data_IF_194423846070
#
_entry.id   IF_194423846070
#
_cell.length_a   1.000
_cell.length_b   1.000
_cell.length_c   1.000
_cell.angle_alpha   90.00
_cell.angle_beta   90.00
_cell.angle_gamma   90.00
#
_symmetry.space_group_name_H-M   'P 1'
#
loop_
_entity.id
_entity.type
_entity.pdbx_description
1 polymer ?
#
# COMPACT_ATOMS: atom_id res chain seq x y z
N UNK A 1 40.94 -2.31 55.80
CA UNK A 1 40.70 -2.04 54.38
C UNK A 1 39.93 -2.41 53.32
N UNK A 2 38.77 -1.89 53.27
CA UNK A 2 37.47 -2.40 52.96
C UNK A 2 37.18 -2.34 50.95
N UNK A 3 37.17 -3.30 50.66
CA UNK A 3 37.42 -3.44 49.35
C UNK A 3 35.77 -3.86 49.05
N UNK A 4 34.91 -2.51 48.45
CA UNK A 4 34.18 -2.31 47.32
C UNK A 4 33.95 -3.04 46.27
N UNK A 5 33.59 -4.29 45.82
CA UNK A 5 32.43 -4.54 44.42
C UNK A 5 31.83 -4.10 44.06
N UNK A 6 32.37 -3.24 42.72
CA UNK A 6 31.30 -2.67 41.92
C UNK A 6 30.50 -3.73 41.40
N UNK A 7 29.89 -4.26 41.34
CA UNK A 7 28.54 -4.75 40.05
C UNK A 7 28.20 -4.27 39.09
N UNK A 8 28.77 -4.11 38.22
CA UNK A 8 28.70 -3.56 36.76
C UNK A 8 27.68 -4.36 36.03
N UNK A 9 26.00 -3.60 35.92
CA UNK A 9 24.71 -4.25 35.36
C UNK A 9 25.35 -4.25 33.85
N UNK A 10 25.51 -5.14 32.77
CA UNK A 10 25.74 -4.95 31.54
C UNK A 10 24.42 -5.06 30.86
N UNK A 11 23.26 -4.14 30.22
CA UNK A 11 22.35 -4.11 29.38
C UNK A 11 23.13 -4.66 28.34
N UNK A 12 22.74 -6.00 28.21
CA UNK A 12 22.63 -6.28 26.29
C UNK A 12 21.24 -5.52 25.87
N UNK A 13 21.65 -4.16 24.81
CA UNK A 13 20.97 -3.87 24.06
C UNK A 13 20.52 -5.21 22.92
N UNK A 14 19.86 -5.80 22.85
CA UNK A 14 19.62 -7.09 21.57
C UNK A 14 19.27 -6.09 20.27
N UNK A 15 20.05 -5.72 19.85
CA UNK A 15 19.59 -4.44 18.25
C UNK A 15 18.60 -6.12 17.65
N UNK A 16 17.45 -5.46 17.90
CA UNK A 16 16.22 -6.11 16.75
C UNK A 16 17.02 -6.04 15.42
N UNK A 17 17.41 -7.23 15.13
CA UNK A 17 17.47 -7.22 13.05
C UNK A 17 16.04 -7.01 12.90
N UNK A 18 15.83 -5.95 12.32
CA UNK A 18 14.99 -5.65 10.79
C UNK A 18 15.38 -6.88 10.11
N UNK A 19 14.18 -7.62 9.84
CA UNK A 19 14.67 -8.50 8.59
C UNK A 19 15.12 -7.87 7.28
N UNK A 20 16.16 -8.01 6.63
CA UNK A 20 16.24 -7.31 5.82
C UNK A 20 15.11 -7.30 4.74
N UNK A 21 13.96 -6.31 4.43
CA UNK A 21 13.42 -6.58 3.57
C UNK A 21 13.81 -6.49 1.82
N UNK A 22 13.57 -7.42 1.20
CA UNK A 22 13.91 -7.61 -0.14
C UNK A 22 13.74 -6.73 -1.01
N UNK A 23 14.80 -5.83 -1.92
CA UNK A 23 13.92 -5.13 -3.05
C UNK A 23 13.24 -5.61 -4.05
N UNK A 24 12.57 -4.55 -4.15
CA UNK A 24 11.23 -5.46 -4.76
C UNK A 24 9.65 -5.55 -4.24
N UNK A 25 10.03 -6.39 -3.05
CA UNK A 25 9.29 -7.07 -2.38
C UNK A 25 8.01 -6.25 -1.38
N UNK A 26 6.78 -6.39 -1.47
CA UNK A 26 6.07 -5.34 -0.67
C UNK A 26 5.76 -5.68 0.36
N UNK A 27 5.86 -4.93 1.52
CA UNK A 27 5.62 -5.58 3.18
C UNK A 27 3.83 -4.97 3.41
N UNK A 28 3.73 -6.24 3.83
CA UNK A 28 1.92 -6.13 4.08
C UNK A 28 1.48 -6.29 5.33
N UNK A 29 0.20 -6.07 6.00
CA UNK A 29 0.07 -6.44 7.21
C UNK A 29 -0.18 -7.66 7.60
N UNK A 30 -0.22 -8.44 8.75
CA UNK A 30 0.25 -10.01 9.24
C UNK A 30 -1.15 -10.34 9.16
N UNK A 31 -1.19 -11.15 9.86
CA UNK A 31 -3.01 -11.03 10.17
C UNK A 31 -3.48 -10.65 11.66
N UNK A 32 -2.39 -10.28 12.38
CA UNK A 32 -2.67 -9.35 13.65
C UNK A 32 -3.23 -7.95 13.64
N UNK A 33 -3.70 -7.81 12.78
CA UNK A 33 -4.43 -6.50 12.68
C UNK A 33 -5.48 -5.98 12.47
N UNK A 34 -6.22 -4.97 13.68
CA UNK A 34 -8.11 -5.00 12.91
C UNK A 34 -9.20 -4.26 11.61
N UNK A 35 -7.68 -4.90 10.85
CA UNK A 35 -7.85 -4.17 9.16
C UNK A 35 -7.33 -5.21 8.49
N UNK A 36 -8.50 -5.27 7.30
CA UNK A 36 -7.65 -5.63 5.70
C UNK A 36 -7.11 -4.92 4.77
N UNK A 37 -6.38 -5.04 3.89
CA UNK A 37 -5.98 -4.66 2.69
C UNK A 37 -7.00 -4.96 1.80
N UNK A 38 -8.05 -3.96 1.33
CA UNK A 38 -9.15 -4.41 0.39
C UNK A 38 -8.04 -4.10 -1.01
N UNK A 39 -7.80 -3.00 -1.17
CA UNK A 39 -6.70 -2.46 -2.78
C UNK A 39 -5.94 -1.43 -2.36
N UNK A 40 -5.08 -1.89 -2.81
CA UNK A 40 -3.29 -1.33 -3.07
C UNK A 40 -2.45 -1.54 -4.65
N UNK A 41 -2.65 -0.24 -4.87
CA UNK A 41 -2.13 -0.09 -6.27
C UNK A 41 -0.28 -0.99 -6.26
N UNK A 42 -0.17 -2.24 -6.88
CA UNK A 42 1.41 -2.26 -6.68
C UNK A 42 1.75 -3.35 -8.14
N UNK A 43 2.96 -2.98 -9.02
CA UNK A 43 3.96 -1.86 -7.96
C UNK A 43 3.44 -0.56 -8.20
N UNK A 44 3.61 0.41 -7.60
CA UNK A 44 3.46 1.84 -7.95
C UNK A 44 4.36 2.45 -8.85
N UNK A 45 3.79 3.63 -9.48
CA UNK A 45 4.63 4.07 -10.81
C UNK A 45 4.71 5.71 -10.99
N UNK A 46 5.73 6.51 -11.13
CA UNK A 46 6.00 7.57 -11.25
C UNK A 46 4.68 8.40 -11.56
N UNK A 47 4.30 9.37 -11.07
CA UNK A 47 3.40 10.26 -11.91
C UNK A 47 1.82 9.44 -12.12
N UNK A 48 1.61 8.37 -11.67
CA UNK A 48 0.35 7.53 -11.10
C UNK A 48 0.03 7.81 -10.61
N UNK A 49 -1.63 8.10 -10.31
CA UNK A 49 -2.28 7.28 -8.99
C UNK A 49 -1.90 5.82 -8.39
N UNK A 50 -1.71 6.26 -7.13
CA UNK A 50 -1.53 5.00 -6.14
C UNK A 50 -2.54 5.26 -4.91
N UNK A 51 -3.70 4.46 -5.15
CA UNK A 51 -4.51 4.39 -4.64
C UNK A 51 -4.02 2.77 -3.04
N UNK A 52 -4.73 3.20 -2.06
CA UNK A 52 -5.11 2.12 -1.07
C UNK A 52 -6.45 2.54 -0.49
N UNK A 53 -6.98 1.30 -0.10
CA UNK A 53 -8.07 1.01 0.67
C UNK A 53 -8.09 -0.12 1.26
N UNK A 54 -8.29 0.21 2.74
CA UNK A 54 -8.39 -0.69 3.95
C UNK A 54 -10.20 -1.03 4.36
N UNK A 55 -10.40 -1.87 4.72
CA UNK A 55 -11.59 -2.06 5.60
C UNK A 55 -11.25 -2.66 6.98
N UNK A 56 -12.15 -2.32 7.91
CA UNK A 56 -11.86 -2.26 9.45
C UNK A 56 -12.44 -3.96 9.37
N UNK A 57 -12.39 -4.71 9.82
CA UNK A 57 -12.91 -5.85 10.77
C UNK A 57 -14.21 -5.57 11.64
N UNK A 58 -15.08 -6.47 11.18
CA UNK A 58 -16.39 -6.35 12.22
C UNK A 58 -16.11 -5.94 13.59
N UNK A 59 -15.46 -6.71 14.01
CA UNK A 59 -15.09 -6.49 15.55
C UNK A 59 -14.45 -5.12 15.86
N UNK A 60 -13.81 -4.71 15.07
CA UNK A 60 -12.89 -3.56 15.49
C UNK A 60 -14.14 -2.01 14.65
N UNK A 61 -15.37 -2.76 13.91
CA UNK A 61 -16.18 -2.00 13.54
C UNK A 61 -17.20 -1.25 14.65
N UNK A 62 -17.96 -2.70 14.94
CA UNK A 62 -18.52 -2.68 16.40
C UNK A 62 -18.19 -1.96 17.40
N UNK A 63 -16.51 -1.62 17.98
CA UNK A 63 -16.20 -1.75 18.94
C UNK A 63 -15.92 0.05 18.77
N UNK A 64 -16.43 0.30 17.50
CA UNK A 64 -15.90 2.17 17.27
C UNK A 64 -14.57 2.64 16.89
N UNK A 65 -14.10 1.82 16.65
CA UNK A 65 -12.35 2.01 15.88
C UNK A 65 -12.43 2.75 15.02
N UNK A 66 -11.60 3.58 14.72
CA UNK A 66 -11.14 4.50 13.36
C UNK A 66 -10.11 4.58 12.82
N UNK A 67 -9.89 4.70 11.34
CA UNK A 67 -8.49 4.70 11.45
C UNK A 67 -8.12 5.77 10.57
N UNK A 68 -6.48 6.27 10.37
CA UNK A 68 -5.66 6.92 9.75
C UNK A 68 -4.77 6.78 8.89
N UNK A 69 -4.27 6.75 8.07
CA UNK A 69 -3.60 6.33 7.22
C UNK A 69 -2.59 7.70 7.38
N UNK A 70 -1.57 7.08 6.89
CA UNK A 70 -0.17 8.20 6.98
C UNK A 70 0.85 7.47 6.38
N UNK A 71 1.32 8.01 4.94
CA UNK A 71 2.44 7.50 4.01
C UNK A 71 3.47 8.38 4.36
N UNK A 72 4.86 7.82 3.36
CA UNK A 72 6.03 8.88 3.25
C UNK A 72 6.60 7.91 1.76
N UNK A 73 6.90 9.09 1.20
CA UNK A 73 7.64 8.79 0.00
C UNK A 73 9.15 8.43 -0.53
N UNK A 74 9.87 7.66 -0.32
CA UNK A 74 11.04 7.40 -0.49
C UNK A 74 11.58 7.52 -2.10
N UNK A 75 12.40 8.75 -2.56
CA UNK A 75 13.17 8.53 -3.58
C UNK A 75 14.20 7.09 -4.10
N UNK A 76 14.52 7.51 -4.99
CA UNK A 76 16.29 6.08 -5.95
C UNK A 76 17.34 6.51 -4.85
N UNK A 77 17.57 8.24 -5.08
CA UNK A 77 18.75 8.75 -4.19
C UNK A 77 18.48 8.47 -3.08
N UNK A 78 17.63 7.77 -2.17
CA UNK A 78 17.68 7.47 -0.34
C UNK A 78 17.12 8.30 0.55
N UNK A 79 16.80 9.88 0.06
CA UNK A 79 15.93 10.59 0.58
C UNK A 79 14.50 10.46 0.50
N UNK A 80 13.93 10.19 1.81
CA UNK A 80 12.46 10.38 1.95
C UNK A 80 12.01 11.38 2.26
N UNK A 81 10.79 11.89 2.04
CA UNK A 81 9.75 13.13 2.49
C UNK A 81 9.30 12.75 3.86
N UNK A 82 9.17 13.89 4.93
CA UNK A 82 8.21 14.04 5.74
C UNK A 82 6.78 12.55 5.81
N UNK A 83 7.07 11.98 6.51
CA UNK A 83 5.29 11.43 6.79
C UNK A 83 4.48 12.40 6.91
N UNK A 84 3.23 11.90 6.27
CA UNK A 84 2.21 12.91 6.13
C UNK A 84 0.64 12.07 5.90
N UNK A 85 0.32 12.69 7.23
CA UNK A 85 -1.20 12.12 7.45
C UNK A 85 -2.47 12.34 6.38
N UNK A 86 -2.54 11.75 5.97
CA UNK A 86 -3.05 11.59 4.42
C UNK A 86 -4.91 11.88 4.98
N UNK A 87 -5.42 13.15 4.09
CA UNK A 87 -6.84 12.84 3.79
C UNK A 87 -7.89 11.34 3.67
N UNK A 88 -8.90 11.21 3.78
CA UNK A 88 -9.30 9.66 3.68
C UNK A 88 -10.60 9.60 3.17
N UNK A 89 -10.69 9.43 2.26
CA UNK A 89 -12.29 8.86 2.42
C UNK A 89 -12.98 7.64 3.18
N UNK A 90 -13.98 7.65 4.43
CA UNK A 90 -14.54 7.34 4.63
C UNK A 90 -16.05 6.19 3.78
N UNK A 91 -16.01 4.99 3.76
CA UNK A 91 -17.33 4.89 2.93
C UNK A 91 -18.77 5.11 3.98
N UNK A 92 -19.70 5.06 3.69
CA UNK A 92 -21.22 5.53 4.92
C UNK A 92 -21.43 4.79 5.80
N UNK A 93 -21.10 3.52 5.85
CA UNK A 93 -21.09 2.42 6.76
C UNK A 93 -19.42 2.48 7.86
N UNK A 94 -19.00 3.15 7.48
CA UNK A 94 -18.03 3.46 8.25
C UNK A 94 -16.55 2.67 8.42
N UNK A 95 -16.60 1.34 7.49
CA UNK A 95 -15.95 0.14 7.57
C UNK A 95 -14.81 0.66 6.28
N UNK A 96 -14.79 1.58 5.41
CA UNK A 96 -13.62 1.42 4.40
C UNK A 96 -13.44 2.96 4.34
N UNK A 97 -11.92 2.61 4.47
CA UNK A 97 -11.18 3.97 4.81
C UNK A 97 -10.05 3.63 3.10
N UNK A 98 -10.08 4.85 1.81
CA UNK A 98 -9.78 5.08 0.73
C UNK A 98 -8.90 6.52 0.86
N UNK A 99 -7.96 6.00 0.19
CA UNK A 99 -6.99 7.52 -0.10
C UNK A 99 -6.24 7.17 -1.74
N UNK A 100 -6.04 8.23 -2.19
CA UNK A 100 -5.01 7.86 -3.54
C UNK A 100 -3.72 9.40 -2.89
N UNK A 101 -2.72 9.31 -3.54
CA UNK A 101 -1.86 10.20 -3.94
C UNK A 101 -1.00 9.73 -5.18
N UNK A 102 -0.30 10.74 -5.58
CA UNK A 102 0.57 10.42 -6.90
C UNK A 102 2.38 10.58 -6.48
N UNK A 103 2.86 9.18 -6.63
CA UNK A 103 4.41 9.71 -6.32
C UNK A 103 5.21 10.41 -7.38
N UNK A 104 6.03 11.35 -7.14
CA UNK A 104 6.79 12.46 -7.56
C UNK A 104 7.75 11.02 -8.70
N UNK A 105 8.16 12.17 -9.87
CA UNK A 105 9.51 11.25 -10.42
C UNK A 105 10.68 10.68 -9.51
N UNK A 106 11.05 9.62 -10.10
CA UNK A 106 12.32 8.83 -9.02
C UNK A 106 11.91 8.70 -8.01
N UNK A 107 10.82 8.04 -7.71
CA UNK A 107 10.39 7.89 -6.37
C UNK A 107 10.59 5.63 -6.43
N UNK A 108 11.34 5.02 -5.00
CA UNK A 108 11.68 4.11 -4.88
C UNK A 108 10.73 3.30 -4.55
N UNK A 109 9.43 3.54 -3.41
CA UNK A 109 8.79 3.41 -2.48
C UNK A 109 7.93 4.34 -2.05
N UNK A 110 6.65 3.77 -2.17
CA UNK A 110 5.97 4.20 -0.84
C UNK A 110 5.60 3.31 0.93
N UNK A 111 6.16 4.02 1.48
CA UNK A 111 5.62 3.37 2.77
C UNK A 111 4.04 3.86 3.34
N UNK A 112 3.50 2.81 4.12
CA UNK A 112 2.27 3.37 4.38
C UNK A 112 2.56 2.88 5.88
N UNK A 113 1.21 3.37 6.90
CA UNK A 113 1.32 2.56 7.93
C UNK A 113 -0.74 2.93 8.36
N UNK A 114 -1.01 2.19 9.67
CA UNK A 114 -2.57 2.43 10.12
C UNK A 114 -1.99 2.84 11.29
N UNK A 115 -2.95 4.19 11.89
CA UNK A 115 -3.13 4.41 13.32
C UNK A 115 -4.22 4.00 13.65
N UNK A 116 -4.96 3.36 14.24
CA UNK A 116 -5.92 2.45 15.30
C UNK A 116 -6.27 3.58 15.85
N UNK A 117 -7.54 4.08 16.31
CA UNK A 117 -8.15 5.08 17.36
C UNK A 117 -9.12 4.03 17.87
N UNK A 118 -9.07 3.55 19.05
CA UNK A 118 -10.27 2.63 19.91
C UNK A 118 -10.90 3.71 20.63
N UNK A 119 -12.46 3.10 21.21
CA UNK A 119 -13.30 3.83 21.93
C UNK A 119 -13.07 4.22 22.99
N UNK A 120 -11.62 4.10 23.90
CA UNK A 120 -11.34 4.29 24.71
C UNK A 120 -10.17 5.72 24.76
N UNK A 121 -10.22 6.53 23.60
CA UNK A 121 -9.12 7.23 22.69
C UNK A 121 -7.47 6.54 23.08
N UNK A 122 -7.76 5.33 23.41
CA UNK A 122 -6.20 5.07 23.27
C UNK A 122 -5.93 4.54 21.83
N UNK A 123 -4.61 4.31 21.23
CA UNK A 123 -4.25 3.84 19.88
C UNK A 123 -3.20 2.95 19.68
N UNK A 124 -3.31 2.80 18.85
CA UNK A 124 -2.24 1.76 18.08
C UNK A 124 -1.30 1.62 16.83
N UNK A 125 -0.44 1.83 16.64
CA UNK A 125 0.14 2.19 15.02
C UNK A 125 0.55 0.54 14.33
N UNK A 126 0.02 0.58 13.35
CA UNK A 126 0.35 -0.57 12.03
C UNK A 126 1.36 -0.54 11.57
N UNK A 127 2.07 -1.25 11.03
CA UNK A 127 2.89 -2.14 12.00
C UNK A 127 3.60 -1.23 13.23
N UNK A 128 4.01 -1.87 14.14
CA UNK A 128 4.79 -1.52 15.32
C UNK A 128 5.91 -0.60 15.22
N UNK A 129 6.83 -0.42 14.51
CA UNK A 129 8.49 -0.17 14.64
C UNK A 129 8.07 0.74 12.98
N UNK A 130 8.59 -0.16 11.89
CA UNK A 130 8.33 -0.27 10.68
C UNK A 130 7.36 0.79 9.76
N UNK A 131 7.68 0.10 8.06
CA UNK A 131 6.63 0.67 7.41
C UNK A 131 5.86 -0.42 6.95
N UNK A 132 4.92 -0.64 6.61
CA UNK A 132 3.96 -1.29 5.32
C UNK A 132 4.94 -0.42 4.13
N UNK A 133 4.85 -0.98 2.99
CA UNK A 133 5.70 -0.88 2.12
C UNK A 133 5.25 -1.35 0.52
N UNK A 134 4.75 -0.64 -0.31
CA UNK A 134 4.89 -0.69 -2.02
C UNK A 134 6.45 -0.47 -2.63
N UNK A 135 6.81 -1.13 -3.51
CA UNK A 135 7.78 -0.85 -4.07
C UNK A 135 7.16 0.07 -6.03
N UNK A 136 8.11 0.59 -6.51
CA UNK A 136 7.77 1.00 -7.43
C UNK A 136 8.36 0.35 -8.54
N UNK A 137 7.87 0.74 -9.88
CA UNK A 137 8.30 -0.34 -11.09
C UNK A 137 9.42 0.17 -10.98
N UNK A 138 10.12 1.17 -10.81
CA UNK A 138 11.53 0.99 -10.92
C UNK A 138 12.74 1.54 -9.67
N UNK A 139 13.03 0.71 -9.02
CA UNK A 139 13.54 1.31 -7.47
C UNK A 139 14.67 0.94 -7.66
N UNK A 140 15.55 1.86 -6.37
CA UNK A 140 17.10 1.38 -6.56
C UNK A 140 16.91 1.06 -4.99
N UNK A 141 17.84 -0.36 -4.83
CA UNK A 141 18.20 -1.48 -3.89
C UNK A 141 19.23 -1.84 -4.03
N UNK A 142 20.25 -1.92 -2.66
CA UNK A 142 21.29 -2.48 -2.53
C UNK A 142 22.40 -2.26 -3.69
N UNK A 143 22.20 -0.92 -4.33
CA UNK A 143 23.35 -0.65 -4.96
C UNK A 143 22.88 -1.06 -6.90
N UNK A 144 21.91 -1.49 -6.98
CA UNK A 144 21.03 -1.66 -8.08
C UNK A 144 19.62 -1.09 -8.28
N UNK A 145 19.31 -1.02 -9.96
CA UNK A 145 17.82 -0.39 -10.22
C UNK A 145 17.24 -1.76 -10.26
N UNK A 146 15.98 -2.06 -9.64
CA UNK A 146 15.11 -2.81 -9.90
C UNK A 146 13.94 -2.81 -10.42
N UNK A 147 13.27 -3.84 -10.93
CA UNK A 147 11.46 -3.26 -11.24
C UNK A 147 11.49 -3.64 -12.70
N UNK A 148 10.34 -3.39 -12.97
CA UNK A 148 10.01 -3.85 -14.99
C UNK A 148 10.71 -2.43 -15.61
N UNK A 149 10.65 -1.53 -15.25
CA UNK A 149 11.18 -0.20 -15.30
C UNK A 149 12.38 0.13 -15.42
N UNK A 150 13.27 -0.91 -14.63
CA UNK A 150 14.97 -0.32 -14.86
C UNK A 150 15.68 -0.62 -15.85
N UNK A 151 16.34 0.23 -16.37
CA UNK A 151 17.23 0.44 -17.41
C UNK A 151 18.74 0.91 -16.82
N UNK A 152 19.67 -0.42 -17.32
CA UNK A 152 20.87 -0.15 -16.63
C UNK A 152 21.02 0.77 -15.06
N UNK A 153 21.58 1.65 -15.15
CA UNK A 153 21.70 2.64 -14.11
C UNK A 153 21.03 3.93 -13.44
N UNK A 154 19.31 3.36 -14.17
CA UNK A 154 18.32 4.61 -13.69
C UNK A 154 17.25 3.81 -14.41
N UNK A 155 16.29 4.92 -14.72
CA UNK A 155 14.75 4.66 -14.56
C UNK A 155 14.83 5.00 -16.11
N UNK A 156 13.19 3.68 -16.71
CA UNK A 156 13.02 3.91 -17.87
C UNK A 156 11.37 4.11 -18.57
N UNK A 157 10.94 4.50 -16.90
CA UNK A 157 9.40 4.94 -16.37
C UNK A 157 8.54 5.56 -17.52
N UNK A 158 7.54 5.08 -18.24
CA UNK A 158 6.68 5.70 -19.20
C UNK A 158 5.97 6.80 -18.74
N UNK A 159 5.32 7.78 -19.54
CA UNK A 159 5.07 8.96 -19.30
C UNK A 159 3.57 8.90 -18.64
N UNK A 160 2.71 9.67 -17.95
CA UNK A 160 1.51 9.56 -17.87
C UNK A 160 0.33 9.47 -18.43
N UNK A 161 0.36 8.62 -18.42
CA UNK A 161 -0.47 8.33 -20.31
C UNK A 161 -1.05 7.65 -21.15
N UNK A 162 1.03 7.19 -21.25
CA UNK A 162 1.75 6.19 -21.97
C UNK A 162 1.39 4.81 -21.63
N UNK A 163 0.12 3.99 -21.97
CA UNK A 163 0.20 2.57 -21.38
C UNK A 163 0.86 1.53 -22.30
N UNK A 164 1.79 1.41 -21.08
CA UNK A 164 2.64 0.01 -21.17
C UNK A 164 1.77 -1.23 -21.70
N UNK A 165 1.98 -1.87 -22.85
CA UNK A 165 1.62 -2.56 -23.32
C UNK A 165 1.72 -3.61 -22.67
N UNK A 166 1.74 -4.47 -21.31
CA UNK A 166 1.72 -5.00 -20.37
C UNK A 166 0.99 -4.69 -19.06
N UNK A 167 -0.16 -3.90 -18.58
CA UNK A 167 -0.99 -3.68 -17.62
C UNK A 167 -2.43 -4.13 -17.88
N UNK A 168 -2.70 -4.88 -18.08
CA UNK A 168 -3.91 -5.87 -17.70
C UNK A 168 -3.87 -5.87 -16.15
N UNK A 169 -4.95 -5.07 -15.39
CA UNK A 169 -5.37 -5.59 -14.11
C UNK A 169 -6.12 -6.86 -14.45
N UNK A 170 -5.16 -8.27 -13.77
CA UNK A 170 -5.86 -9.09 -13.46
C UNK A 170 -6.64 -8.98 -12.57
N UNK A 171 -8.11 -9.09 -12.87
CA UNK A 171 -9.74 -9.34 -12.18
C UNK A 171 -10.48 -7.90 -11.87
N UNK A 172 -11.09 -7.33 -12.81
CA UNK A 172 -11.94 -6.34 -12.72
C UNK A 172 -12.15 -5.59 -13.72
N UNK A 173 -12.54 -5.65 -15.07
CA UNK A 173 -13.14 -5.64 -15.96
C UNK A 173 -14.00 -5.97 -16.92
N UNK A 174 -15.53 -6.03 -16.23
CA UNK A 174 -16.62 -6.37 -17.08
C UNK A 174 -16.88 -5.54 -18.47
N UNK A 175 -16.24 -6.37 -19.22
CA UNK A 175 -16.75 -5.49 -21.16
C UNK A 175 -18.38 -6.54 -20.93
N UNK A 176 -19.28 -5.76 -20.82
CA UNK A 176 -20.47 -5.92 -21.38
C UNK A 176 -20.75 -5.19 -22.56
N UNK A 177 -20.19 -5.75 -24.04
CA UNK A 177 -20.87 -5.21 -25.24
C UNK A 177 -21.80 -6.18 -26.00
N UNK A 178 -23.46 -5.73 -25.60
CA UNK A 178 -24.67 -6.31 -26.00
C UNK A 178 -24.83 -7.01 -27.63
N UNK A 179 -25.18 -8.21 -27.43
CA UNK A 179 -26.31 -8.17 -29.02
C UNK A 179 -27.74 -8.80 -28.75
N UNK A 180 -28.60 -8.56 -28.50
CA UNK A 180 -29.83 -8.39 -28.50
C UNK A 180 -30.55 -8.35 -29.90
N UNK A 181 -30.03 -9.20 -30.91
CA UNK A 181 -31.17 -8.52 -32.05
C UNK A 181 -32.46 -9.44 -31.86
N UNK A 182 -33.70 -8.75 -32.22
CA UNK A 182 -35.24 -9.25 -31.20
C UNK A 182 -35.45 -10.30 -32.83
N UNK A 183 -36.07 -11.04 -32.70
CA UNK A 183 -36.59 -12.02 -33.77
C UNK A 183 -38.51 -11.31 -33.65
N UNK A 184 -38.56 -10.99 -35.06
CA UNK A 184 -40.22 -10.13 -35.44
C UNK A 184 -40.69 -11.80 -35.62
N UNK A 185 -41.29 -12.92 -35.11
CA UNK A 185 -42.68 -13.91 -35.80
C UNK A 185 -43.42 -13.06 -36.36
N UNK A 186 -42.72 -13.26 -38.17
CA UNK A 186 -44.20 -12.85 -39.00
C UNK A 186 -45.14 -14.63 -38.60
N UNK A 187 -46.24 -14.61 -38.24
CA UNK A 187 -47.29 -15.47 -38.54
C UNK A 187 -48.67 -14.95 -38.75
N UNK A 188 -49.06 -14.39 -39.36
CA UNK A 188 -50.41 -14.31 -40.23
C UNK A 188 -50.60 -15.07 -41.50
N UNK A 189 -51.65 -15.98 -41.05
CA UNK A 189 -52.39 -17.16 -41.76
C UNK A 189 -52.29 -16.64 -43.75
N UNK A 190 -52.07 -17.97 -44.45
CA UNK A 190 -52.66 -18.25 -45.57
C UNK A 190 -54.45 -18.64 -45.12
N UNK A 191 -55.57 -18.15 -45.83
CA UNK A 191 -56.12 -18.55 -46.81
C UNK A 191 -56.35 -19.76 -47.19
#
# INVERSE_FOLDING_TARGET
MTLLVVVGLLIMTTAAQAGAATGGEDVNPDSEVPFSVEERTTPSQDNQPWALSVILDQEALDNGTTLAITTQICLNNGVCDPPTTQEVTVSDDGSTYSMELKPPADHSYVNWRIKATYSDDSTENFPQGDWYKTWSTCYYDDGSYGGIHADGDGCDVPAAGEESEGFLPSAGMAVAVMALTGAAVMAARRS
#
